data_IF_163513929427
#
_entry.id   IF_163513929427
#
_cell.length_a   1.000
_cell.length_b   1.000
_cell.length_c   1.000
_cell.angle_alpha   90.00
_cell.angle_beta   90.00
_cell.angle_gamma   90.00
#
_symmetry.space_group_name_H-M   'P 1'
#
loop_
_entity.id
_entity.type
_entity.pdbx_description
1 polymer ?
#
# COMPACT_ATOMS: atom_id res chain seq x y z
N UNK A 1 63.22 -30.65 -25.63
CA UNK A 1 62.20 -31.76 -25.49
C UNK A 1 60.88 -31.96 -24.16
N UNK A 2 59.56 -31.61 -24.83
CA UNK A 2 58.59 -32.29 -23.82
C UNK A 2 57.51 -31.44 -24.61
N UNK A 3 56.70 -32.15 -25.28
CA UNK A 3 55.26 -31.74 -25.94
C UNK A 3 54.47 -31.74 -24.82
N UNK A 4 53.33 -30.95 -24.41
CA UNK A 4 52.08 -31.37 -23.47
C UNK A 4 51.24 -30.23 -23.96
N UNK A 5 50.62 -30.38 -24.72
CA UNK A 5 48.82 -30.55 -24.99
C UNK A 5 47.69 -29.61 -24.29
N UNK A 6 47.46 -28.58 -25.30
CA UNK A 6 46.31 -27.91 -24.68
C UNK A 6 44.97 -28.68 -24.89
N UNK A 7 44.55 -28.26 -23.82
CA UNK A 7 42.96 -28.77 -23.56
C UNK A 7 42.12 -28.16 -22.68
N UNK A 8 40.93 -27.96 -23.65
CA UNK A 8 39.96 -27.42 -23.22
C UNK A 8 39.04 -28.21 -22.51
N UNK A 9 38.45 -27.16 -21.55
CA UNK A 9 37.17 -27.79 -20.25
C UNK A 9 36.44 -26.52 -19.89
N UNK A 10 35.82 -26.17 -20.38
CA UNK A 10 34.78 -25.07 -20.02
C UNK A 10 34.14 -25.44 -18.74
N UNK A 11 33.51 -25.02 -17.78
CA UNK A 11 32.35 -24.53 -16.87
C UNK A 11 32.65 -23.32 -16.04
N UNK A 12 31.63 -22.44 -16.24
CA UNK A 12 31.36 -21.11 -15.74
C UNK A 12 30.51 -21.64 -14.27
N UNK A 13 31.14 -21.54 -13.20
CA UNK A 13 29.79 -21.60 -11.86
C UNK A 13 30.40 -20.08 -11.54
N UNK A 14 30.08 -18.79 -11.92
CA UNK A 14 30.55 -17.83 -10.77
C UNK A 14 29.30 -17.59 -9.81
N UNK A 15 29.76 -18.08 -8.45
CA UNK A 15 28.60 -17.80 -7.18
C UNK A 15 28.96 -16.16 -6.92
N UNK A 16 28.04 -15.66 -7.36
CA UNK A 16 27.89 -14.03 -6.86
C UNK A 16 26.77 -14.01 -5.30
N UNK A 17 27.42 -13.72 -4.94
CA UNK A 17 27.04 -13.36 -3.45
C UNK A 17 26.16 -11.69 -3.69
N UNK A 18 24.42 -11.69 -2.71
CA UNK A 18 23.87 -10.66 -2.56
C UNK A 18 22.96 -10.96 -2.10
N UNK A 19 22.58 -10.16 -0.53
CA UNK A 19 21.50 -9.80 -0.08
C UNK A 19 20.38 -10.51 0.23
N UNK A 20 20.33 -10.56 1.15
CA UNK A 20 19.20 -10.71 2.00
C UNK A 20 18.13 -9.20 2.00
N UNK A 21 17.24 -9.40 0.43
CA UNK A 21 16.56 -7.38 1.05
C UNK A 21 15.47 -7.52 -0.42
N UNK A 22 14.39 -8.77 0.17
CA UNK A 22 13.22 -8.77 -0.29
C UNK A 22 11.97 -7.25 0.79
N UNK A 23 12.55 -6.05 0.17
CA UNK A 23 10.74 -5.20 0.39
C UNK A 23 9.75 -5.63 -0.25
N UNK A 24 9.50 -6.30 0.23
CA UNK A 24 8.09 -7.26 -0.57
C UNK A 24 6.88 -6.41 -0.34
N UNK A 25 7.11 -4.83 -0.61
CA UNK A 25 6.06 -3.82 -1.01
C UNK A 25 4.88 -4.54 -1.99
N UNK A 26 3.95 -4.91 -1.60
CA UNK A 26 2.71 -5.30 -2.25
C UNK A 26 2.75 -4.87 -3.74
N UNK A 27 3.06 -5.91 -5.09
CA UNK A 27 3.05 -5.34 -6.04
C UNK A 27 1.59 -5.50 -6.54
N UNK A 28 0.83 -4.71 -7.69
CA UNK A 28 -0.26 -4.95 -7.78
C UNK A 28 -0.24 -5.81 -9.14
N UNK A 29 -1.35 -6.55 -8.79
CA UNK A 29 -1.97 -7.68 -9.42
C UNK A 29 -2.73 -8.09 -10.15
N UNK A 30 -3.18 -6.54 -10.74
CA UNK A 30 -4.27 -6.80 -11.92
C UNK A 30 -3.96 -5.39 -12.67
N UNK A 31 -4.11 -5.44 -14.35
CA UNK A 31 -4.00 -4.38 -14.75
C UNK A 31 -5.13 -3.02 -14.65
N UNK A 32 -6.16 -3.01 -14.16
CA UNK A 32 -7.20 -2.22 -13.61
C UNK A 32 -6.50 -1.16 -12.65
N UNK A 33 -6.09 -2.12 -11.34
CA UNK A 33 -5.19 -1.58 -10.09
C UNK A 33 -4.07 -1.01 -10.53
N UNK A 34 -3.15 -1.31 -12.00
CA UNK A 34 -1.59 0.07 -12.62
C UNK A 34 -2.07 0.19 -13.37
N UNK A 35 -3.55 0.76 -13.80
CA UNK A 35 -3.82 1.89 -15.24
C UNK A 35 -4.32 3.08 -13.69
N UNK A 36 -4.69 2.77 -12.72
CA UNK A 36 -5.43 4.13 -11.77
C UNK A 36 -4.26 3.93 -11.26
N UNK A 37 -3.26 3.54 -11.10
CA UNK A 37 -1.62 3.81 -10.47
C UNK A 37 -1.25 4.97 -11.30
N UNK A 38 -0.70 4.98 -12.72
CA UNK A 38 -0.13 5.84 -13.55
C UNK A 38 -1.33 6.75 -13.84
N UNK A 39 -2.50 7.23 -13.66
CA UNK A 39 -3.32 7.85 -14.50
C UNK A 39 -3.86 8.78 -13.34
N UNK A 40 -3.35 9.35 -12.13
CA UNK A 40 -3.81 9.87 -11.10
C UNK A 40 -4.46 11.40 -11.54
N UNK A 41 -3.35 11.64 -12.85
CA UNK A 41 -3.16 13.61 -13.03
C UNK A 41 -4.51 13.43 -13.49
N UNK A 42 -4.49 12.35 -14.93
CA UNK A 42 -5.90 12.88 -15.50
C UNK A 42 -7.20 12.31 -15.10
N UNK A 43 -7.22 11.87 -14.14
CA UNK A 43 -8.86 11.49 -13.33
C UNK A 43 -8.63 12.79 -12.99
N UNK A 44 -8.00 13.43 -12.48
CA UNK A 44 -7.72 15.04 -11.62
C UNK A 44 -8.54 16.19 -12.41
N UNK A 45 -7.86 15.79 -13.69
CA UNK A 45 -7.99 17.03 -14.35
C UNK A 45 -9.20 17.22 -15.08
N UNK A 46 -10.16 15.69 -14.92
CA UNK A 46 -11.22 15.38 -15.35
C UNK A 46 -12.22 15.84 -14.05
N UNK A 47 -11.31 15.08 -12.73
CA UNK A 47 -12.50 15.09 -11.49
C UNK A 47 -13.35 16.37 -11.60
N UNK A 48 -14.57 16.28 -10.78
CA UNK A 48 -15.34 17.59 -10.33
C UNK A 48 -14.91 17.78 -8.68
N UNK A 49 -15.56 18.79 -8.63
CA UNK A 49 -15.29 19.09 -7.39
C UNK A 49 -16.32 17.99 -6.25
N UNK A 50 -15.77 18.00 -5.50
CA UNK A 50 -16.57 16.74 -4.44
C UNK A 50 -15.46 15.94 -3.68
N UNK A 51 -16.35 15.21 -2.56
CA UNK A 51 -15.89 14.17 -2.24
C UNK A 51 -16.35 12.91 -2.18
N UNK A 52 -15.45 11.75 -2.42
CA UNK A 52 -15.41 10.22 -3.02
C UNK A 52 -15.01 9.71 -1.89
N UNK A 53 -15.50 8.82 -1.90
CA UNK A 53 -15.25 7.43 -0.81
C UNK A 53 -15.30 6.28 -1.83
N UNK A 54 -14.25 5.80 -1.18
CA UNK A 54 -13.57 4.05 -1.63
C UNK A 54 -13.50 3.16 -0.90
N UNK A 55 -13.62 1.76 -0.89
CA UNK A 55 -13.25 0.92 0.06
C UNK A 55 -12.38 -0.53 -0.69
N UNK A 56 -11.66 -0.83 0.31
CA UNK A 56 -10.77 -1.97 -0.27
C UNK A 56 -11.29 -3.54 -0.35
N UNK A 57 -11.11 -4.69 -0.76
CA UNK A 57 -11.09 -5.83 -0.48
C UNK A 57 -11.07 -6.00 1.21
N UNK A 58 -11.66 -7.31 1.75
CA UNK A 58 -11.43 -7.28 3.56
C UNK A 58 -9.95 -8.10 3.15
N UNK A 59 -9.53 -7.76 4.30
CA UNK A 59 -8.08 -8.88 4.76
C UNK A 59 -8.54 -10.03 5.50
N UNK A 60 -7.36 -10.76 5.52
CA UNK A 60 -8.24 -12.01 6.23
C UNK A 60 -8.86 -12.19 7.66
N UNK A 61 -8.62 -11.40 8.24
CA UNK A 61 -9.63 -11.24 9.26
C UNK A 61 -11.17 -10.17 9.37
N UNK A 62 -11.01 -9.56 7.94
CA UNK A 62 -12.51 -9.19 7.52
C UNK A 62 -12.57 -7.86 7.46
N UNK A 63 -11.16 -7.32 8.06
CA UNK A 63 -10.92 -5.56 7.89
C UNK A 63 -10.91 -4.89 6.67
N UNK A 64 -11.32 -4.00 6.17
CA UNK A 64 -11.16 -3.36 5.42
C UNK A 64 -10.69 -1.72 5.86
N UNK A 65 -9.95 -1.03 4.48
CA UNK A 65 -9.45 0.12 4.07
C UNK A 65 -10.79 1.34 3.50
N UNK A 66 -10.91 1.99 4.21
CA UNK A 66 -11.89 3.07 3.36
C UNK A 66 -10.97 4.56 3.40
N UNK A 67 -11.05 4.89 2.04
CA UNK A 67 -10.75 6.26 1.36
C UNK A 67 -11.46 7.36 1.66
N UNK A 68 -11.61 8.30 1.89
CA UNK A 68 -12.77 9.56 1.45
C UNK A 68 -11.04 10.99 1.00
N UNK A 69 -11.59 10.67 -0.25
CA UNK A 69 -11.21 12.17 -0.70
C UNK A 69 -11.57 13.35 -1.22
N UNK A 70 -11.64 14.06 -0.96
CA UNK A 70 -12.20 15.31 -1.40
C UNK A 70 -11.25 16.48 -2.33
N UNK A 71 -11.95 16.50 -3.78
CA UNK A 71 -11.77 17.42 -4.63
C UNK A 71 -12.06 19.06 -5.01
N UNK A 72 -10.94 19.82 -5.07
CA UNK A 72 -11.14 20.94 -5.39
C UNK A 72 -10.68 21.61 -6.25
N UNK A 73 -10.42 21.91 -7.33
CA UNK A 73 -10.22 22.69 -8.58
C UNK A 73 -9.09 21.97 -9.33
N UNK A 74 -9.74 20.49 -9.68
CA UNK A 74 -9.10 19.66 -10.15
C UNK A 74 -8.03 18.98 -9.22
N UNK A 75 -7.55 19.32 -7.71
CA UNK A 75 -6.42 18.56 -7.12
C UNK A 75 -7.23 18.12 -5.94
N UNK A 76 -6.57 17.36 -5.21
CA UNK A 76 -6.84 16.29 -3.81
C UNK A 76 -6.88 17.88 -2.62
N UNK A 77 -7.91 18.04 -1.95
CA UNK A 77 -7.86 19.12 -1.17
C UNK A 77 -8.42 18.71 -0.03
N UNK A 78 -8.70 17.68 0.46
CA UNK A 78 -8.31 16.44 1.14
C UNK A 78 -7.97 14.38 1.51
N UNK A 79 -7.59 13.87 2.52
CA UNK A 79 -7.50 13.09 2.38
C UNK A 79 -7.77 12.44 3.98
N UNK A 80 -8.53 11.45 3.82
CA UNK A 80 -8.89 10.70 5.16
C UNK A 80 -8.73 8.83 4.48
N UNK A 81 -7.61 8.25 5.53
CA UNK A 81 -8.21 6.47 5.11
C UNK A 81 -8.16 6.07 6.59
N UNK A 82 -9.00 5.21 6.12
CA UNK A 82 -9.31 4.53 7.73
C UNK A 82 -9.41 2.93 7.55
N UNK A 83 -8.40 2.38 8.71
CA UNK A 83 -9.21 1.17 8.72
C UNK A 83 -10.22 0.50 9.38
N UNK A 84 -11.13 0.07 9.07
CA UNK A 84 -12.40 -0.46 9.44
C UNK A 84 -12.22 -1.95 9.70
N UNK A 85 -12.67 -2.53 11.53
CA UNK A 85 -13.17 -4.21 11.55
C UNK A 85 -13.76 -4.87 11.09
N UNK A 86 -14.25 -6.03 10.61
CA UNK A 86 -15.24 -6.70 10.31
C UNK A 86 -16.39 -6.33 11.12
N UNK A 87 -16.52 -5.58 12.68
CA UNK A 87 -17.31 -5.67 13.02
C UNK A 87 -18.06 -4.07 12.79
N UNK A 88 -17.16 -3.55 11.97
CA UNK A 88 -17.72 -1.83 11.54
C UNK A 88 -16.68 -1.00 12.48
N UNK A 89 -15.77 -1.49 13.74
CA UNK A 89 -15.06 -0.53 13.86
C UNK A 89 -14.12 0.13 13.69
N UNK A 90 -13.40 1.74 13.44
CA UNK A 90 -12.52 1.98 13.00
C UNK A 90 -11.31 1.42 14.19
N UNK A 91 -10.40 1.33 13.06
CA UNK A 91 -8.64 1.04 13.85
C UNK A 91 -8.39 2.10 14.61
N UNK A 92 -8.39 2.40 15.63
CA UNK A 92 -8.35 3.56 16.36
C UNK A 92 -7.22 3.00 17.45
N UNK A 93 -6.95 3.69 18.78
CA UNK A 93 -6.08 3.34 20.11
C UNK A 93 -6.83 2.00 20.49
N UNK A 94 -7.86 1.47 20.26
CA UNK A 94 -8.46 0.24 20.80
C UNK A 94 -7.98 -0.94 20.07
N UNK A 95 -7.60 -0.80 18.76
CA UNK A 95 -7.07 -1.67 17.62
C UNK A 95 -6.20 -2.48 18.54
N UNK A 96 -6.18 -3.85 18.35
CA UNK A 96 -5.15 -4.55 19.31
C UNK A 96 -5.17 -4.71 20.68
N UNK A 97 -6.17 -4.33 21.07
CA UNK A 97 -6.69 -4.69 22.67
C UNK A 97 -7.72 -5.50 22.75
N UNK A 98 -7.81 -6.54 23.93
CA UNK A 98 -8.86 -7.48 24.06
C UNK A 98 -9.55 -6.46 25.37
N UNK A 99 -10.87 -6.40 25.41
CA UNK A 99 -11.44 -5.72 26.45
C UNK A 99 -11.54 -4.54 27.49
N UNK A 100 -10.20 -3.93 26.24
CA UNK A 100 -9.94 -2.01 26.60
C UNK A 100 -8.35 -2.72 27.23
N UNK A 101 -8.14 -4.04 27.38
CA UNK A 101 -6.36 -4.42 27.78
C UNK A 101 -5.69 -5.03 26.69
N UNK A 102 -4.10 -4.55 26.45
CA UNK A 102 -3.16 -4.80 25.68
C UNK A 102 -2.73 -6.26 26.49
N UNK A 103 -3.41 -7.11 26.11
CA UNK A 103 -3.25 -8.40 26.35
C UNK A 103 -1.86 -9.19 25.48
N UNK A 104 -1.68 -8.95 24.55
CA UNK A 104 -0.20 -9.23 23.77
C UNK A 104 0.34 -7.46 23.43
N UNK A 105 1.04 -7.50 23.59
CA UNK A 105 2.10 -6.53 23.31
C UNK A 105 2.69 -6.18 21.78
N UNK A 106 3.32 -7.38 21.23
CA UNK A 106 4.11 -7.64 20.01
C UNK A 106 2.85 -7.26 19.25
N UNK A 107 1.45 -7.76 19.07
CA UNK A 107 0.13 -7.76 18.78
C UNK A 107 -0.07 -6.18 18.53
N UNK A 108 -0.29 -5.70 19.73
CA UNK A 108 -1.03 -3.97 19.67
C UNK A 108 0.05 -3.50 19.26
N UNK A 109 1.58 -3.90 19.25
CA UNK A 109 2.20 -2.69 18.45
C UNK A 109 2.14 -3.16 17.02
N UNK A 110 1.88 -3.61 17.09
CA UNK A 110 1.74 -4.37 14.83
C UNK A 110 0.33 -3.30 14.71
N UNK A 111 -0.69 -3.88 15.39
CA UNK A 111 -1.71 -3.14 15.24
C UNK A 111 -1.87 -1.80 14.93
N UNK A 112 -0.93 -0.80 16.50
CA UNK A 112 -1.15 0.70 16.13
C UNK A 112 0.25 0.96 15.06
N UNK A 113 1.24 0.40 14.61
CA UNK A 113 1.62 0.76 13.59
C UNK A 113 1.13 0.79 11.98
N UNK A 114 -0.07 -0.16 11.64
CA UNK A 114 -0.75 -0.03 11.09
C UNK A 114 -1.75 0.97 10.74
N UNK A 115 -2.50 1.92 12.24
CA UNK A 115 -3.33 3.05 12.50
C UNK A 115 -2.43 3.96 12.45
N UNK A 116 -1.18 4.03 12.47
CA UNK A 116 0.12 5.16 11.98
C UNK A 116 0.09 5.21 10.40
N UNK A 117 0.59 4.22 10.07
CA UNK A 117 0.59 4.24 8.74
C UNK A 117 -0.68 4.55 7.43
N UNK A 118 -1.87 4.37 8.30
CA UNK A 118 -3.08 4.84 7.67
C UNK A 118 -2.98 6.28 7.19
N UNK A 119 -2.86 6.79 8.40
CA UNK A 119 -2.64 8.59 8.42
C UNK A 119 -1.35 8.61 7.51
N UNK A 120 -0.66 8.31 7.57
CA UNK A 120 0.62 8.25 6.42
C UNK A 120 0.79 8.25 5.09
N UNK A 121 -0.03 7.44 5.27
CA UNK A 121 -0.60 7.15 3.65
C UNK A 121 -1.72 8.13 3.15
N UNK A 122 -2.52 8.73 4.04
CA UNK A 122 -3.57 10.12 3.54
C UNK A 122 -2.83 11.24 3.69
N UNK A 123 -1.75 11.38 4.28
CA UNK A 123 -1.49 12.60 4.26
C UNK A 123 0.24 12.52 2.79
N UNK A 124 0.33 11.52 2.67
CA UNK A 124 1.65 11.26 1.54
C UNK A 124 0.63 11.54 0.30
N UNK A 125 -0.81 11.02 -0.25
CA UNK A 125 -1.49 11.29 -0.78
C UNK A 125 -2.02 12.59 -1.54
N UNK A 126 -2.17 13.52 -0.34
CA UNK A 126 -2.56 14.35 -0.40
C UNK A 126 -1.56 15.66 -0.59
N UNK A 127 -0.19 15.17 -0.12
CA UNK A 127 1.50 16.13 -0.20
C UNK A 127 1.87 15.76 -1.86
N UNK A 128 1.40 14.36 -2.36
CA UNK A 128 2.36 14.04 -3.67
C UNK A 128 1.34 14.24 -4.63
N UNK A 129 -0.13 13.73 -4.62
CA UNK A 129 -1.50 14.10 -5.68
C UNK A 129 -1.39 13.67 -6.60
N UNK A 130 -0.83 12.35 -6.16
CA UNK A 130 -0.18 11.14 -7.08
C UNK A 130 -0.08 9.81 -6.50
N UNK A 131 -0.73 8.67 -6.43
CA UNK A 131 -1.00 7.64 -5.93
C UNK A 131 0.02 6.73 -6.01
N UNK A 132 0.55 6.74 -7.07
CA UNK A 132 2.04 5.66 -7.70
C UNK A 132 3.38 6.28 -6.74
N UNK A 133 2.65 7.29 -6.21
CA UNK A 133 4.11 8.13 -5.82
C UNK A 133 3.84 7.92 -4.69
N UNK A 134 3.04 7.52 -3.94
CA UNK A 134 2.87 6.96 -2.24
C UNK A 134 3.89 5.73 -2.02
N UNK A 135 4.67 5.69 -1.25
CA UNK A 135 5.52 4.32 -0.94
C UNK A 135 5.12 3.89 0.51
N UNK A 136 5.41 2.01 0.12
CA UNK A 136 4.45 1.65 0.76
C UNK A 136 5.36 1.35 2.30
N UNK A 137 5.43 1.56 3.76
CA UNK A 137 5.63 1.42 5.06
C UNK A 137 5.85 0.10 4.95
N UNK A 138 7.27 0.39 5.90
CA UNK A 138 7.55 -1.38 6.23
C UNK A 138 7.01 -1.57 7.90
N UNK A 139 6.15 -2.96 7.36
CA UNK A 139 5.52 -3.55 8.66
C UNK A 139 3.96 -3.03 8.04
N UNK A 140 3.29 -2.56 7.66
CA UNK A 140 2.45 -1.76 6.81
C UNK A 140 1.88 -2.32 5.56
N UNK A 141 2.19 -3.50 5.14
CA UNK A 141 1.97 -4.13 3.88
C UNK A 141 0.78 -4.45 3.79
N UNK A 142 -0.29 -4.77 4.53
CA UNK A 142 -1.79 -4.74 4.45
C UNK A 142 -2.15 -3.68 4.79
N UNK A 143 -1.88 -2.81 4.76
CA UNK A 143 -3.05 -1.32 5.11
C UNK A 143 -2.05 -0.98 3.78
N UNK A 144 -1.29 -0.86 3.14
CA UNK A 144 -0.83 -0.49 1.85
C UNK A 144 -1.42 -1.07 0.82
N UNK A 145 -1.64 -2.47 0.52
CA UNK A 145 -2.75 -2.98 -0.67
C UNK A 145 -4.12 -2.37 0.06
N UNK A 146 -5.00 -2.16 1.18
CA UNK A 146 -5.97 -1.60 1.13
C UNK A 146 -6.34 -0.40 1.15
N UNK A 147 -4.94 0.44 1.19
CA UNK A 147 -5.60 1.98 0.50
C UNK A 147 -5.25 2.27 -0.94
N UNK A 148 -4.60 1.23 -1.33
CA UNK A 148 -4.28 1.41 -2.84
C UNK A 148 -5.86 0.87 -4.12
N UNK A 149 -6.09 -0.03 -3.10
CA UNK A 149 -7.72 -0.44 -3.69
C UNK A 149 -8.50 0.50 -3.38
N UNK A 150 -8.69 1.48 -2.05
CA UNK A 150 -9.74 2.21 -1.69
C UNK A 150 -9.87 3.43 -2.52
N UNK A 151 -8.31 3.74 -3.12
CA UNK A 151 -7.98 4.79 -3.71
C UNK A 151 -8.46 4.34 -4.92
N UNK A 152 -7.88 3.38 -5.98
CA UNK A 152 -8.57 2.96 -7.28
C UNK A 152 -10.35 2.91 -6.61
N UNK A 153 -10.82 2.48 -6.11
CA UNK A 153 -12.19 2.55 -5.99
C UNK A 153 -12.79 4.31 -5.82
N UNK A 154 -12.03 4.85 -5.23
CA UNK A 154 -12.86 6.45 -4.95
C UNK A 154 -12.62 6.97 -6.29
N UNK A 155 -11.33 6.99 -6.73
CA UNK A 155 -11.07 7.24 -8.01
C UNK A 155 -12.04 7.23 -9.12
N UNK A 156 -12.22 5.54 -9.64
CA UNK A 156 -13.25 5.19 -10.43
C UNK A 156 -14.66 5.98 -10.30
N UNK A 157 -14.73 6.45 -9.29
CA UNK A 157 -16.38 7.37 -9.03
C UNK A 157 -15.80 8.85 -9.58
N UNK A 158 -15.12 9.36 -9.52
CA UNK A 158 -14.58 11.00 -9.84
C UNK A 158 -14.58 11.04 -11.12
N UNK A 159 -14.71 9.79 -12.12
CA UNK A 159 -14.65 9.99 -13.48
C UNK A 159 -16.07 10.73 -13.82
#
# INVERSE_FOLDING_TARGET
MKKYTLLLMASALAIASAGCGNNDSAKPENENEKNVLNNTKEILEKAKDGTYTGTSSPDNRGGIGKLTVTIKDHKIADVQFEGIQKDGTVKGEDYGKTNGEIENKAFYNKAQAAVKANGEYAQALLQKQEISKVDGISGATISYKQFLEAAQDAFEKMK
#
